data_IF_884047992074
#
_entry.id   IF_884047992074
#
_cell.length_a   1.000
_cell.length_b   1.000
_cell.length_c   1.000
_cell.angle_alpha   90.00
_cell.angle_beta   90.00
_cell.angle_gamma   90.00
#
_symmetry.space_group_name_H-M   'P 1'
#
loop_
_entity.id
_entity.type
_entity.pdbx_description
1 polymer ?
#
# COMPACT_ATOMS: atom_id res chain seq x y z
N UNK A 1 48.58 6.88 32.77
CA UNK A 1 47.79 6.81 31.97
C UNK A 1 46.50 7.71 32.75
N UNK A 2 46.09 9.25 32.68
CA UNK A 2 45.18 9.99 33.63
C UNK A 2 43.42 9.52 33.52
N UNK A 3 42.76 9.91 34.83
CA UNK A 3 41.20 9.70 34.27
C UNK A 3 40.81 10.41 33.36
N UNK A 4 41.32 11.18 32.57
CA UNK A 4 41.01 11.72 31.27
C UNK A 4 41.63 11.20 30.52
N UNK A 5 42.76 10.65 30.23
CA UNK A 5 42.84 10.09 28.69
C UNK A 5 42.07 8.62 29.10
N UNK A 6 41.82 8.12 29.47
CA UNK A 6 41.06 6.80 30.30
C UNK A 6 39.36 7.33 29.69
N UNK A 7 39.07 8.69 29.79
CA UNK A 7 37.65 9.03 29.17
C UNK A 7 37.55 8.87 28.03
N UNK A 8 38.68 9.83 27.10
CA UNK A 8 38.55 10.22 25.87
C UNK A 8 38.95 8.59 25.04
N UNK A 9 39.87 7.45 25.57
CA UNK A 9 39.71 6.26 25.08
C UNK A 9 38.19 5.44 24.79
N UNK A 10 38.03 5.96 25.67
CA UNK A 10 36.16 5.23 26.11
C UNK A 10 35.82 6.13 24.79
N UNK A 11 35.00 7.19 24.71
CA UNK A 11 34.35 8.02 23.65
C UNK A 11 34.97 7.66 22.68
N UNK A 12 36.20 7.36 22.15
CA UNK A 12 36.47 7.34 21.11
C UNK A 12 36.37 5.90 20.17
N UNK A 13 35.92 4.53 20.98
CA UNK A 13 35.46 3.67 20.50
C UNK A 13 33.90 3.82 19.61
N UNK A 14 33.11 4.74 19.79
CA UNK A 14 31.95 4.89 19.25
C UNK A 14 32.05 6.16 18.86
N UNK A 15 33.08 6.52 18.55
CA UNK A 15 32.69 8.23 18.06
C UNK A 15 32.82 8.49 16.59
N UNK A 16 32.62 7.28 15.83
CA UNK A 16 32.48 7.51 14.12
C UNK A 16 31.00 6.71 14.15
N UNK A 17 30.19 6.02 14.94
CA UNK A 17 29.02 5.62 15.26
C UNK A 17 27.84 6.99 14.71
N UNK A 18 27.28 6.70 13.47
CA UNK A 18 26.32 7.09 12.50
C UNK A 18 25.08 7.32 12.75
N UNK A 19 24.70 5.94 13.76
CA UNK A 19 23.23 6.13 14.37
C UNK A 19 22.74 6.61 15.03
N UNK A 20 21.13 7.41 14.13
CA UNK A 20 20.32 8.31 14.93
C UNK A 20 19.59 7.40 16.08
N UNK A 21 18.75 8.14 16.91
CA UNK A 21 18.00 7.55 17.43
C UNK A 21 16.92 7.11 17.15
N UNK A 22 16.09 7.97 15.68
CA UNK A 22 15.18 7.98 15.06
C UNK A 22 15.35 6.15 13.84
N UNK A 23 16.87 5.82 13.76
CA UNK A 23 17.14 4.64 13.19
C UNK A 23 17.23 3.62 14.21
N UNK A 24 17.40 3.69 15.38
CA UNK A 24 17.29 2.40 16.70
C UNK A 24 15.94 2.12 17.34
N UNK A 25 15.28 0.79 17.36
CA UNK A 25 14.02 0.84 17.36
C UNK A 25 13.97 1.37 18.73
N UNK A 26 12.78 1.41 19.25
CA UNK A 26 11.90 2.09 20.10
C UNK A 26 12.36 1.17 21.40
N UNK A 27 12.77 1.75 22.59
CA UNK A 27 13.62 0.90 24.08
C UNK A 27 14.67 0.19 23.85
N UNK A 28 15.01 0.21 22.58
CA UNK A 28 16.83 -0.40 22.70
C UNK A 28 17.36 0.66 22.73
N UNK A 29 18.57 0.40 23.18
CA UNK A 29 20.00 1.25 23.64
C UNK A 29 21.33 1.14 22.75
N UNK A 30 21.52 2.18 22.61
CA UNK A 30 23.16 2.07 21.95
C UNK A 30 24.31 2.94 22.16
N UNK A 31 25.30 3.23 22.08
CA UNK A 31 26.26 4.44 22.72
C UNK A 31 26.93 5.02 21.49
N UNK A 32 27.27 6.31 21.65
CA UNK A 32 27.54 7.15 20.41
C UNK A 32 28.35 8.31 21.15
N UNK A 33 29.95 8.19 20.56
CA UNK A 33 30.81 9.34 21.67
C UNK A 33 30.85 8.94 23.14
N UNK A 34 30.84 7.67 23.40
CA UNK A 34 30.88 7.20 24.64
C UNK A 34 29.81 7.74 25.75
N UNK A 35 28.49 7.90 25.31
CA UNK A 35 27.07 8.50 25.63
C UNK A 35 26.43 7.35 24.96
N UNK A 36 25.40 6.55 26.37
CA UNK A 36 24.43 5.97 26.27
C UNK A 36 22.75 6.68 25.46
N UNK A 37 22.52 6.68 24.26
CA UNK A 37 21.61 6.63 23.63
C UNK A 37 20.07 5.69 23.87
N UNK A 38 18.99 6.22 23.49
CA UNK A 38 17.75 5.47 23.60
C UNK A 38 17.40 5.60 22.32
N UNK A 39 16.66 4.84 21.34
CA UNK A 39 15.90 4.94 20.27
C UNK A 39 14.65 4.76 20.27
N UNK A 40 13.96 5.70 19.10
CA UNK A 40 12.98 6.18 19.07
C UNK A 40 11.92 6.00 17.87
N UNK A 41 12.65 4.64 16.86
CA UNK A 41 12.43 4.34 15.68
C UNK A 41 10.98 2.61 16.16
N UNK A 42 9.60 3.55 15.73
CA UNK A 42 8.47 2.65 15.78
C UNK A 42 8.58 1.14 15.34
N UNK A 43 8.13 0.22 16.01
CA UNK A 43 8.17 -1.15 15.76
C UNK A 43 6.58 -1.40 14.50
N UNK A 44 6.61 -1.59 13.31
CA UNK A 44 5.23 -1.62 12.56
C UNK A 44 4.77 -2.93 12.46
N UNK A 45 5.98 -3.66 12.46
CA UNK A 45 5.30 -5.26 12.26
C UNK A 45 5.18 -5.70 11.26
N UNK A 46 3.87 -6.50 11.07
CA UNK A 46 3.43 -6.96 10.16
C UNK A 46 2.36 -5.73 9.12
N UNK A 47 3.04 -5.16 7.89
CA UNK A 47 1.88 -3.91 7.84
C UNK A 47 1.30 -4.85 6.43
N UNK A 48 -0.27 -4.80 6.55
CA UNK A 48 -1.34 -5.45 5.77
C UNK A 48 -2.23 -4.57 5.45
N UNK A 49 -2.66 -4.43 3.96
CA UNK A 49 -3.48 -3.85 3.29
C UNK A 49 -4.04 -4.26 1.86
N UNK A 50 -5.43 -3.69 2.08
CA UNK A 50 -5.82 -4.14 0.74
C UNK A 50 -6.61 -3.23 -0.03
N UNK A 51 -6.26 -2.93 -1.02
CA UNK A 51 -6.64 -2.30 -2.30
C UNK A 51 -7.43 -2.52 -3.16
N UNK A 52 -9.18 -1.51 -3.35
CA UNK A 52 -10.21 -2.01 -3.84
C UNK A 52 -10.54 -1.06 -4.56
N UNK A 53 -9.74 -0.14 -4.95
CA UNK A 53 -10.48 0.99 -5.91
C UNK A 53 -9.14 0.76 -7.32
N UNK A 54 -9.36 1.57 -8.61
CA UNK A 54 -8.98 2.00 -9.07
C UNK A 54 -8.13 3.39 -8.82
N UNK A 55 -7.09 3.34 -8.78
CA UNK A 55 -5.74 4.21 -8.40
C UNK A 55 -5.68 4.49 -6.70
N UNK A 56 -6.41 3.46 -5.99
CA UNK A 56 -6.18 3.75 -4.76
C UNK A 56 -4.64 3.42 -4.10
N UNK A 57 -4.34 4.00 -3.33
CA UNK A 57 -2.91 4.19 -2.45
C UNK A 57 -2.63 3.55 -1.20
N UNK A 58 -1.76 3.34 -0.55
CA UNK A 58 -1.63 3.36 0.47
C UNK A 58 0.17 3.59 1.25
N UNK A 59 -0.45 4.61 2.18
CA UNK A 59 1.14 4.80 2.69
C UNK A 59 1.60 4.35 3.73
N UNK A 60 2.75 3.24 3.71
CA UNK A 60 3.30 2.81 4.68
C UNK A 60 3.90 3.74 5.49
N UNK A 61 3.61 3.16 6.79
CA UNK A 61 4.86 4.40 7.65
C UNK A 61 5.62 3.70 7.92
N UNK A 62 6.35 5.09 8.20
CA UNK A 62 8.14 4.79 8.43
C UNK A 62 8.14 4.20 10.05
N UNK A 63 9.13 3.58 9.92
CA UNK A 63 9.36 2.60 11.33
C UNK A 63 10.24 0.84 10.65
N UNK A 64 10.49 0.18 11.69
CA UNK A 64 10.82 -1.15 11.27
C UNK A 64 9.49 -2.01 10.95
N UNK A 65 9.79 -2.29 9.69
CA UNK A 65 8.99 -3.76 9.26
C UNK A 65 9.45 -4.96 9.40
N UNK A 66 8.79 -6.27 9.76
CA UNK A 66 9.67 -7.20 9.82
C UNK A 66 9.51 -8.17 8.76
N UNK A 67 9.43 -7.51 7.26
CA UNK A 67 9.37 -8.54 6.06
C UNK A 67 8.28 -9.38 5.97
N UNK A 68 7.17 -9.31 6.94
CA UNK A 68 6.22 -10.31 6.81
C UNK A 68 4.71 -9.52 6.22
N UNK A 69 4.56 -8.07 6.43
CA UNK A 69 3.67 -7.44 5.82
C UNK A 69 3.66 -7.32 4.24
N UNK A 70 2.10 -7.63 3.75
CA UNK A 70 1.49 -7.79 2.53
C UNK A 70 0.45 -6.53 1.82
N UNK A 71 0.77 -5.94 0.80
CA UNK A 71 -0.29 -5.34 0.44
C UNK A 71 -0.75 -6.17 -1.02
N UNK A 72 -2.27 -6.04 -1.04
CA UNK A 72 -3.34 -6.72 -1.65
C UNK A 72 -4.03 -5.89 -2.58
N UNK A 73 -3.92 -5.93 -4.24
CA UNK A 73 -5.09 -5.55 -4.81
C UNK A 73 -6.35 -6.73 -4.71
N UNK A 74 -7.90 -6.26 -4.59
CA UNK A 74 -8.77 -6.98 -4.48
C UNK A 74 -9.78 -5.96 -5.31
N UNK A 75 -10.19 -5.98 -6.70
CA UNK A 75 -10.92 -5.31 -7.31
C UNK A 75 -12.20 -6.59 -7.74
N UNK A 76 -12.82 -6.13 -6.81
CA UNK A 76 -14.06 -7.30 -6.82
C UNK A 76 -14.93 -7.17 -7.82
N UNK A 77 -15.04 -5.89 -8.44
CA UNK A 77 -16.22 -5.59 -9.29
C UNK A 77 -15.87 -5.79 -10.76
N UNK A 78 -15.00 -6.56 -11.02
CA UNK A 78 -13.90 -6.85 -12.36
C UNK A 78 -15.39 -7.95 -12.88
N UNK A 79 -16.42 -7.80 -13.52
CA UNK A 79 -16.97 -8.93 -13.88
C UNK A 79 -16.68 -9.06 -15.63
N UNK A 80 -16.65 -10.78 -15.90
CA UNK A 80 -15.78 -10.88 -17.25
C UNK A 80 -16.95 -10.20 -18.19
N UNK A 81 -17.93 -10.63 -17.77
CA UNK A 81 -18.96 -10.15 -19.10
C UNK A 81 -19.97 -8.57 -19.14
N UNK A 82 -18.58 -7.80 -18.78
CA UNK A 82 -18.71 -6.28 -19.08
C UNK A 82 -17.35 -5.91 -19.67
N UNK A 83 -16.15 -6.99 -19.68
CA UNK A 83 -14.91 -6.47 -20.37
C UNK A 83 -14.83 -6.72 -21.99
N UNK A 84 -14.55 -6.36 -22.44
CA UNK A 84 -14.17 -6.66 -24.25
C UNK A 84 -13.40 -8.11 -23.94
N UNK A 85 -13.85 -8.96 -24.91
CA UNK A 85 -13.49 -10.02 -25.43
C UNK A 85 -12.16 -10.28 -25.57
N UNK A 86 -11.52 -10.94 -24.93
CA UNK A 86 -10.17 -10.75 -24.98
C UNK A 86 -9.07 -9.53 -24.17
N UNK A 87 -9.64 -9.25 -23.39
CA UNK A 87 -8.74 -7.64 -22.68
C UNK A 87 -8.78 -8.64 -21.58
N UNK A 88 -7.80 -8.03 -20.56
CA UNK A 88 -6.92 -8.67 -19.32
C UNK A 88 -7.22 -7.34 -18.42
N UNK A 89 -7.96 -7.56 -17.54
CA UNK A 89 -7.93 -6.52 -16.49
C UNK A 89 -7.50 -7.27 -15.28
N UNK A 90 -6.47 -6.38 -14.55
CA UNK A 90 -5.99 -7.86 -12.77
C UNK A 90 -6.17 -9.35 -12.83
N UNK A 91 -6.01 -9.84 -14.19
CA UNK A 91 -6.14 -10.94 -14.24
C UNK A 91 -7.51 -11.72 -14.48
N UNK A 92 -8.90 -10.85 -14.67
CA UNK A 92 -10.38 -10.94 -15.21
C UNK A 92 -9.84 -10.76 -16.74
N UNK A 93 -9.96 -12.04 -17.37
CA UNK A 93 -10.35 -12.11 -19.21
C UNK A 93 -11.55 -11.83 -19.16
N UNK A 94 -11.89 -10.85 -20.41
CA UNK A 94 -12.88 -10.05 -20.50
C UNK A 94 -13.60 -11.17 -21.83
N UNK A 95 -15.09 -11.73 -21.56
CA UNK A 95 -15.55 -12.32 -22.54
C UNK A 95 -16.98 -11.49 -23.52
N UNK A 96 -16.93 -10.20 -22.91
CA UNK A 96 -18.12 -9.54 -23.84
C UNK A 96 -17.36 -9.34 -25.74
N UNK A 97 -18.04 -10.09 -26.11
CA UNK A 97 -18.33 -10.05 -27.86
C UNK A 97 -19.01 -8.83 -27.98
N UNK A 98 -18.38 -8.20 -29.27
CA UNK A 98 -19.41 -6.88 -29.88
C UNK A 98 -20.60 -7.91 -30.21
N UNK A 99 -21.42 -7.24 -30.55
CA UNK A 99 -22.70 -7.28 -30.89
C UNK A 99 -22.73 -6.80 -32.42
N UNK A 100 -22.82 -7.99 -33.23
CA UNK A 100 -22.32 -8.03 -34.97
C UNK A 100 -23.50 -7.38 -35.60
N UNK A 101 -24.13 -6.51 -35.90
CA UNK A 101 -25.15 -6.28 -36.29
C UNK A 101 -25.10 -6.57 -37.23
N UNK A 102 -25.99 -7.05 -38.43
CA UNK A 102 -26.04 -7.33 -39.97
C UNK A 102 -26.96 -6.57 -40.51
N UNK A 103 -26.70 -5.97 -41.53
CA UNK A 103 -27.35 -5.61 -42.18
C UNK A 103 -28.89 -5.42 -42.56
N UNK A 104 -29.55 -5.30 -41.90
CA UNK A 104 -31.21 -5.81 -41.29
C UNK A 104 -31.27 -5.81 -39.65
N UNK A 105 -30.75 -5.95 -38.98
CA UNK A 105 -31.01 -6.13 -37.65
C UNK A 105 -31.63 -5.24 -36.65
N UNK A 106 -32.74 -5.32 -36.50
CA UNK A 106 -33.32 -4.07 -35.58
C UNK A 106 -32.85 -3.87 -34.00
N UNK A 107 -32.67 -2.92 -33.51
CA UNK A 107 -32.37 -2.44 -32.43
C UNK A 107 -33.24 -2.31 -31.78
N UNK A 108 -33.68 -3.28 -31.01
CA UNK A 108 -35.28 -3.00 -30.23
C UNK A 108 -34.71 -2.53 -28.79
N UNK A 109 -35.01 -0.79 -28.83
CA UNK A 109 -35.11 -0.21 -27.79
C UNK A 109 -35.99 -0.16 -26.95
N UNK A 110 -36.24 -0.78 -25.47
CA UNK A 110 -37.30 -0.96 -24.75
C UNK A 110 -36.92 0.73 -24.25
N UNK A 111 -37.98 1.28 -24.17
CA UNK A 111 -38.01 2.58 -23.57
C UNK A 111 -38.80 2.39 -22.74
N UNK A 112 -38.56 2.16 -21.05
CA UNK A 112 -39.52 2.34 -19.99
C UNK A 112 -39.49 3.43 -19.79
N UNK A 113 -40.81 4.45 -20.31
CA UNK A 113 -41.24 5.33 -20.11
C UNK A 113 -42.47 5.14 -18.96
N UNK A 114 -43.11 5.41 -17.60
CA UNK A 114 -43.97 5.16 -17.16
C UNK A 114 -44.17 7.06 -17.36
N UNK A 115 -45.52 6.35 -18.28
CA UNK A 115 -46.47 7.75 -18.01
C UNK A 115 -47.40 7.81 -17.29
N UNK A 116 -47.50 8.66 -16.23
CA UNK A 116 -48.67 8.88 -15.56
C UNK A 116 -49.74 10.42 -15.88
N UNK A 117 -50.73 9.52 -16.52
CA UNK A 117 -51.79 10.03 -16.82
C UNK A 117 -52.27 10.96 -15.52
N UNK A 118 -52.58 12.13 -15.48
CA UNK A 118 -53.00 13.07 -14.41
C UNK A 118 -54.86 12.87 -14.43
N UNK A 119 -55.07 11.91 -13.50
CA UNK A 119 -57.13 12.03 -13.68
C UNK A 119 -57.50 13.34 -12.94
N UNK A 120 -58.26 14.27 -13.45
CA UNK A 120 -58.86 15.17 -13.20
C UNK A 120 -59.90 14.70 -11.40
#
# INVERSE_FOLDING_TARGET
MTYEQLANLIKAISSDSNAAVSQVLSGSTFYQGGTKKTGTMPNRGAVNNTITTQNGSYTIPSGYHDGSGKITAAITNLISNNIKQGVNIGGVIGSLQPLELTSGSQIHATSTGSGSTNGS
#
